data_IF_419006237160
#
_entry.id   IF_419006237160
#
_cell.length_a   1.000
_cell.length_b   1.000
_cell.length_c   1.000
_cell.angle_alpha   90.00
_cell.angle_beta   90.00
_cell.angle_gamma   90.00
#
_symmetry.space_group_name_H-M   'P 1'
#
loop_
_entity.id
_entity.type
_entity.pdbx_description
1 polymer ?
#
# COMPACT_ATOMS: atom_id res chain seq x y z
N UNK A 1 33.22 2.41 -41.29
CA UNK A 1 32.75 3.56 -40.95
C UNK A 1 31.37 2.93 -40.55
N UNK A 2 30.81 3.62 -40.13
CA UNK A 2 29.53 3.54 -40.00
C UNK A 2 28.69 4.34 -41.17
N UNK A 3 27.48 3.68 -41.54
CA UNK A 3 26.76 4.44 -42.51
C UNK A 3 25.67 5.18 -41.96
N UNK A 4 25.04 6.23 -43.17
CA UNK A 4 23.78 7.22 -42.29
C UNK A 4 22.59 6.26 -41.85
N UNK A 5 22.19 5.08 -42.73
CA UNK A 5 21.28 4.57 -42.56
C UNK A 5 21.31 3.51 -41.24
N UNK A 6 23.09 2.94 -41.17
CA UNK A 6 22.88 2.02 -39.54
C UNK A 6 22.84 3.29 -38.58
N UNK A 7 23.10 4.05 -38.32
CA UNK A 7 23.10 5.24 -37.60
C UNK A 7 21.53 5.50 -37.17
N UNK A 8 20.78 6.09 -38.41
CA UNK A 8 19.21 6.05 -38.23
C UNK A 8 18.50 4.72 -37.47
N UNK A 9 19.09 3.65 -38.41
CA UNK A 9 18.30 2.28 -37.49
C UNK A 9 18.75 2.11 -36.44
N UNK A 10 19.84 2.37 -36.08
CA UNK A 10 20.34 2.43 -34.45
C UNK A 10 19.30 3.31 -33.15
N UNK A 11 19.51 4.37 -33.70
CA UNK A 11 19.11 5.05 -33.03
C UNK A 11 17.12 5.28 -32.86
N UNK A 12 16.60 4.64 -33.97
CA UNK A 12 14.94 4.30 -34.54
C UNK A 12 15.03 3.22 -33.26
N UNK A 13 15.83 1.95 -33.06
CA UNK A 13 15.44 0.86 -32.08
C UNK A 13 15.74 1.24 -30.96
N UNK A 14 16.69 2.35 -30.69
CA UNK A 14 16.71 2.80 -29.23
C UNK A 14 15.40 3.57 -28.71
N UNK A 15 15.17 4.36 -29.70
CA UNK A 15 13.58 5.17 -29.21
C UNK A 15 12.54 4.04 -29.21
N UNK A 16 12.80 2.82 -30.13
CA UNK A 16 11.28 1.90 -29.63
C UNK A 16 11.59 1.41 -28.27
N UNK A 17 12.96 0.87 -27.91
CA UNK A 17 12.88 0.22 -26.73
C UNK A 17 12.38 1.08 -25.62
N UNK A 18 12.87 2.54 -25.61
CA UNK A 18 12.41 3.27 -24.75
C UNK A 18 10.73 3.31 -24.78
N UNK A 19 10.64 3.69 -25.61
CA UNK A 19 8.78 3.51 -25.61
C UNK A 19 7.93 2.27 -25.08
N UNK A 20 8.76 1.34 -25.92
CA UNK A 20 8.42 -0.20 -24.81
C UNK A 20 8.67 -0.22 -23.50
N UNK A 21 9.60 0.57 -22.54
CA UNK A 21 10.18 0.66 -21.43
C UNK A 21 9.27 1.32 -20.45
N UNK A 22 8.61 2.21 -21.41
CA UNK A 22 7.76 3.56 -20.65
C UNK A 22 5.91 2.96 -20.64
N UNK A 23 5.71 1.84 -21.79
CA UNK A 23 4.64 1.39 -21.58
C UNK A 23 4.50 0.21 -20.34
N UNK A 24 5.59 -0.84 -19.80
CA UNK A 24 6.09 -1.72 -18.79
C UNK A 24 5.62 -1.06 -17.85
N UNK A 25 6.76 0.73 -17.64
CA UNK A 25 5.66 0.81 -16.29
C UNK A 25 4.54 1.06 -16.12
N UNK A 26 3.87 1.97 -17.49
CA UNK A 26 2.44 2.45 -17.28
C UNK A 26 1.90 0.90 -16.53
N UNK A 27 1.72 -0.23 -17.46
CA UNK A 27 1.34 -1.38 -16.83
C UNK A 27 1.89 -1.53 -15.52
N UNK A 28 2.62 -1.72 -14.97
CA UNK A 28 3.15 -2.10 -13.86
C UNK A 28 1.90 -1.37 -12.54
N UNK A 29 1.83 -0.17 -12.73
CA UNK A 29 0.67 0.43 -11.49
C UNK A 29 -0.22 -0.52 -10.77
N UNK A 30 -0.38 -1.00 -11.73
CA UNK A 30 -2.11 -1.98 -10.90
C UNK A 30 -1.22 -3.09 -9.92
N UNK A 31 0.41 -2.96 -9.33
CA UNK A 31 0.78 -3.99 -8.51
C UNK A 31 1.21 -2.70 -7.49
N UNK A 32 1.75 -2.05 -7.27
CA UNK A 32 1.78 -0.88 -6.06
C UNK A 32 0.42 -0.99 -5.73
N UNK A 33 -0.85 -0.21 -6.72
CA UNK A 33 -2.39 -0.54 -5.58
C UNK A 33 -3.01 -1.50 -4.97
N UNK A 34 -2.65 -2.77 -5.74
CA UNK A 34 -3.05 -3.73 -5.43
C UNK A 34 -2.51 -4.39 -4.22
N UNK A 35 -1.01 -4.05 -3.90
CA UNK A 35 -0.72 -4.53 -2.46
C UNK A 35 -0.83 -3.88 -2.03
N UNK A 36 -0.90 -2.12 -1.60
CA UNK A 36 -1.54 -0.99 -0.87
C UNK A 36 -2.73 -1.67 -0.58
N UNK A 37 -3.42 -2.08 -1.59
CA UNK A 37 -5.19 -1.96 -0.79
C UNK A 37 -5.31 -3.47 0.09
N UNK A 38 -3.92 -4.39 -0.67
CA UNK A 38 -4.22 -5.71 0.17
C UNK A 38 -3.93 -5.45 2.12
N UNK A 39 -2.77 -4.67 1.88
CA UNK A 39 -2.10 -4.07 3.60
C UNK A 39 -2.86 -3.29 4.21
N UNK A 40 -3.36 -2.25 3.64
CA UNK A 40 -4.53 -1.39 4.16
C UNK A 40 -5.67 -1.99 4.56
N UNK A 41 -6.61 -3.45 4.39
CA UNK A 41 -7.26 -3.96 4.53
C UNK A 41 -6.50 -5.19 6.06
N UNK A 42 -5.22 -5.26 6.03
CA UNK A 42 -4.79 -5.57 6.90
C UNK A 42 -4.66 -4.96 8.31
N UNK A 43 -4.33 -3.80 7.74
CA UNK A 43 -4.16 -3.11 8.97
C UNK A 43 -5.17 -2.79 9.68
N UNK A 44 -6.42 -2.51 8.47
CA UNK A 44 -7.64 -2.31 9.37
C UNK A 44 -8.31 -3.50 10.16
N UNK A 45 -7.76 -4.28 9.79
CA UNK A 45 -8.43 -5.60 10.43
C UNK A 45 -7.80 -5.53 12.06
N UNK A 46 -6.20 -5.47 11.77
CA UNK A 46 -5.55 -6.02 13.05
C UNK A 46 -6.09 -4.46 13.89
N UNK A 47 -6.15 -3.25 13.64
CA UNK A 47 -6.82 -2.61 14.74
C UNK A 47 -8.43 -2.54 14.75
N UNK A 48 -9.06 -3.14 14.18
CA UNK A 48 -10.47 -3.64 14.73
C UNK A 48 -10.65 -4.49 15.57
N UNK A 49 -10.09 -5.38 15.13
CA UNK A 49 -9.94 -6.80 15.77
C UNK A 49 -8.93 -6.76 17.42
N UNK A 50 -7.92 -6.22 17.27
CA UNK A 50 -7.05 -5.91 18.52
C UNK A 50 -8.16 -5.66 20.06
N UNK A 51 -7.53 -6.11 21.04
CA UNK A 51 -7.97 -5.92 22.27
C UNK A 51 -7.45 -5.31 23.58
N UNK A 52 -7.12 -3.74 23.48
CA UNK A 52 -6.33 -3.00 24.54
C UNK A 52 -6.44 -3.46 25.84
N UNK A 53 -6.11 -4.50 26.57
CA UNK A 53 -6.54 -5.02 27.86
C UNK A 53 -5.26 -4.00 29.05
N UNK A 54 -5.69 -2.99 29.52
CA UNK A 54 -4.69 -2.84 31.07
C UNK A 54 -3.77 -1.74 30.15
N UNK A 55 -3.14 -1.63 28.98
CA UNK A 55 -2.27 -1.33 28.47
C UNK A 55 -0.84 -1.95 28.87
N UNK A 56 -1.17 -3.16 29.01
CA UNK A 56 0.28 -3.90 29.34
C UNK A 56 1.58 -3.69 28.24
N UNK A 57 2.61 -3.95 28.40
CA UNK A 57 3.78 -4.38 27.67
C UNK A 57 3.48 -4.29 26.18
N UNK A 58 2.74 -5.20 25.71
CA UNK A 58 2.63 -6.03 24.72
C UNK A 58 1.57 -4.84 23.74
N UNK A 59 0.73 -3.87 24.33
CA UNK A 59 -0.44 -3.51 23.49
C UNK A 59 0.58 -2.23 23.26
N UNK A 60 1.96 -1.88 23.98
CA UNK A 60 2.91 -1.00 23.88
C UNK A 60 3.60 -1.59 22.37
N UNK A 61 3.97 -2.21 22.60
CA UNK A 61 4.96 -3.02 21.62
C UNK A 61 4.32 -3.12 20.52
N UNK A 62 2.97 -3.80 20.31
CA UNK A 62 1.49 -3.68 19.59
C UNK A 62 1.50 -2.29 18.46
N UNK A 63 1.34 -1.28 19.56
CA UNK A 63 0.92 0.26 18.69
C UNK A 63 2.54 0.88 17.93
N UNK A 64 3.51 0.60 18.67
CA UNK A 64 4.83 1.04 18.13
C UNK A 64 5.49 0.66 16.95
N UNK A 65 4.96 -0.83 16.91
CA UNK A 65 5.57 -1.63 15.41
C UNK A 65 4.47 -1.27 14.25
N UNK A 66 3.02 -1.04 14.66
CA UNK A 66 1.77 -0.99 14.47
C UNK A 66 1.96 0.71 13.82
N UNK A 67 2.57 1.75 14.23
CA UNK A 67 2.44 2.93 13.69
C UNK A 67 3.93 2.62 12.88
N UNK A 68 4.85 2.07 12.92
CA UNK A 68 6.25 1.90 12.40
C UNK A 68 5.74 1.60 10.49
N UNK A 69 5.03 0.39 10.93
CA UNK A 69 4.92 -0.70 9.46
C UNK A 69 3.85 0.74 8.62
N UNK A 70 3.17 1.44 9.39
CA UNK A 70 1.89 2.41 8.68
C UNK A 70 2.49 3.23 8.27
N UNK A 71 3.54 4.07 8.76
CA UNK A 71 4.14 5.14 8.65
C UNK A 71 4.75 4.45 7.12
N UNK A 72 5.67 3.43 6.99
CA UNK A 72 6.27 2.64 5.95
C UNK A 72 4.84 3.01 4.97
N UNK A 73 4.07 2.49 5.43
CA UNK A 73 3.47 2.29 3.80
C UNK A 73 2.58 3.60 3.33
N UNK A 74 2.45 4.24 4.18
CA UNK A 74 1.94 5.94 3.48
C UNK A 74 3.00 5.95 2.59
N UNK A 75 4.31 6.27 3.62
CA UNK A 75 5.72 6.54 2.64
C UNK A 75 5.37 6.12 1.25
N UNK A 76 5.16 4.36 1.30
CA UNK A 76 4.62 3.86 -0.07
C UNK A 76 3.84 4.07 -1.16
N UNK A 77 2.43 4.69 -0.53
CA UNK A 77 1.22 5.19 -1.05
C UNK A 77 1.99 6.51 -2.08
N UNK A 78 3.01 7.48 -0.78
CA UNK A 78 3.44 9.07 -1.56
C UNK A 78 4.06 8.35 -2.92
N UNK A 79 5.01 7.36 -2.70
CA UNK A 79 6.08 7.05 -3.76
C UNK A 79 5.47 6.55 -4.91
N UNK A 80 3.93 5.65 -4.67
CA UNK A 80 3.35 5.44 -5.49
C UNK A 80 2.40 6.24 -6.54
N UNK A 81 2.09 7.69 -5.69
CA UNK A 81 1.54 8.83 -6.30
C UNK A 81 2.84 9.53 -7.42
N UNK A 82 4.01 9.60 -7.10
CA UNK A 82 5.07 10.21 -7.43
C UNK A 82 5.50 9.20 -8.79
N UNK A 83 5.28 7.89 -8.69
CA UNK A 83 5.62 7.16 -9.69
C UNK A 83 4.53 6.99 -11.04
N UNK A 84 3.20 7.01 -10.30
CA UNK A 84 2.53 7.19 -11.77
C UNK A 84 2.20 9.26 -11.98
N UNK A 85 2.01 9.91 -10.63
CA UNK A 85 1.63 11.29 -10.84
C UNK A 85 3.00 11.81 -12.09
N UNK A 86 2.61 12.82 -12.74
CA UNK A 86 3.50 13.71 -13.45
C UNK A 86 3.98 15.49 -12.34
N UNK A 87 3.34 14.85 -10.79
CA UNK A 87 3.65 16.28 -10.22
C UNK A 87 4.97 16.66 -10.12
N UNK A 88 6.24 15.61 -10.41
CA UNK A 88 7.33 16.17 -10.62
C UNK A 88 7.33 16.41 -11.99
N UNK A 89 7.22 17.87 -12.52
CA UNK A 89 6.88 19.14 -13.73
C UNK A 89 7.24 18.36 -14.63
N UNK A 90 8.58 17.27 -14.53
CA UNK A 90 9.37 16.95 -15.38
C UNK A 90 8.92 15.94 -16.79
N UNK A 91 7.20 15.52 -16.76
CA UNK A 91 7.31 14.51 -17.73
C UNK A 91 6.03 15.03 -18.43
N UNK A 92 7.05 15.65 -18.99
CA UNK A 92 6.97 16.45 -20.63
C UNK A 92 7.46 15.51 -21.79
N UNK A 93 6.44 14.52 -22.54
CA UNK A 93 7.01 13.63 -23.41
C UNK A 93 7.03 14.52 -24.70
N UNK A 94 8.35 14.62 -24.94
CA UNK A 94 8.81 15.15 -26.02
C UNK A 94 8.38 13.80 -27.22
N UNK A 95 7.55 13.71 -27.88
CA UNK A 95 7.14 12.83 -28.58
C UNK A 95 7.71 13.63 -30.49
N UNK A 96 8.01 12.51 -31.28
CA UNK A 96 7.98 12.68 -32.66
C UNK A 96 7.21 13.17 -33.07
N UNK A 97 7.77 14.36 -34.15
CA UNK A 97 6.63 15.10 -35.05
C UNK A 97 5.88 14.28 -35.45
N UNK A 98 4.45 14.84 -35.69
CA UNK A 98 3.22 13.93 -36.72
C UNK A 98 4.26 13.69 -37.97
N UNK A 99 3.70 12.54 -38.26
CA UNK A 99 3.63 11.68 -39.72
C UNK A 99 3.90 13.01 -41.09
N UNK A 100 2.78 14.22 -40.65
CA UNK A 100 2.39 15.07 -41.90
C UNK A 100 3.60 15.97 -41.48
N UNK A 101 4.17 16.55 -40.54
CA UNK A 101 5.28 17.67 -40.41
C UNK A 101 6.37 17.02 -41.05
N UNK A 102 6.55 15.38 -40.30
CA UNK A 102 8.04 15.05 -40.96
C UNK A 102 8.25 15.39 -42.87
N UNK A 103 6.62 14.69 -43.33
CA UNK A 103 6.64 15.22 -44.87
C UNK A 103 6.76 16.29 -45.37
N UNK A 104 6.10 16.73 -44.68
CA UNK A 104 6.16 18.37 -45.23
C UNK A 104 7.85 18.78 -45.26
N UNK A 105 8.49 18.85 -44.11
CA UNK A 105 10.08 19.32 -43.82
C UNK A 105 10.70 18.36 -45.35
N UNK A 106 10.50 16.75 -45.23
CA UNK A 106 11.05 16.40 -46.10
C UNK A 106 10.86 16.65 -47.70
N UNK A 107 9.48 17.47 -47.90
CA UNK A 107 9.79 18.39 -49.07
C UNK A 107 10.63 19.53 -49.68
N UNK A 108 10.21 20.22 -48.05
CA UNK A 108 10.71 21.63 -47.76
C UNK A 108 12.39 21.62 -48.38
N UNK A 109 12.61 20.75 -47.47
CA UNK A 109 14.38 20.12 -47.60
C UNK A 109 15.07 20.12 -49.03
N UNK A 110 14.04 19.08 -50.20
CA UNK A 110 14.09 19.22 -51.46
C UNK A 110 13.60 19.96 -52.23
N UNK A 111 12.63 20.90 -51.98
CA UNK A 111 12.98 22.23 -52.64
C UNK A 111 13.76 23.34 -52.01
N UNK A 112 14.39 22.84 -51.02
CA UNK A 112 15.41 24.48 -50.64
C UNK A 112 16.79 23.62 -51.28
N UNK A 113 17.32 22.33 -51.25
CA UNK A 113 18.52 21.87 -52.04
C UNK A 113 18.61 21.16 -53.51
N UNK A 114 19.40 21.86 -54.85
CA UNK A 114 19.34 21.26 -55.56
C UNK A 114 20.09 19.87 -56.31
N UNK A 115 20.80 19.12 -55.03
CA UNK A 115 20.91 17.96 -55.00
C UNK A 115 19.81 17.13 -54.36
N UNK A 116 19.21 15.92 -54.84
CA UNK A 116 18.40 15.13 -53.91
C UNK A 116 19.55 14.15 -52.80
N UNK A 117 20.93 13.91 -53.06
CA UNK A 117 21.55 13.24 -52.11
C UNK A 117 21.58 14.38 -51.02
N UNK A 118 21.89 15.69 -50.99
CA UNK A 118 22.32 16.62 -50.12
C UNK A 118 20.74 16.83 -49.22
N UNK A 119 19.83 17.08 -50.18
CA UNK A 119 18.52 16.53 -49.22
C UNK A 119 18.19 15.27 -48.39
N UNK A 120 18.88 14.13 -49.09
CA UNK A 120 18.35 13.44 -47.78
C UNK A 120 19.09 13.26 -47.33
N UNK A 121 20.20 13.41 -47.38
CA UNK A 121 21.63 13.42 -46.49
C UNK A 121 21.00 14.64 -44.99
N UNK A 122 20.61 15.93 -45.29
CA UNK A 122 20.02 16.36 -44.18
C UNK A 122 18.64 16.04 -43.47
N UNK A 123 17.61 15.28 -44.37
CA UNK A 123 16.33 14.65 -43.59
C UNK A 123 16.82 13.90 -43.10
N UNK A 124 17.56 12.57 -43.01
CA UNK A 124 18.20 11.57 -42.14
C UNK A 124 18.88 11.94 -41.09
N UNK A 125 19.71 12.88 -41.19
CA UNK A 125 20.41 14.01 -39.84
C UNK A 125 19.72 14.59 -38.87
N UNK A 126 18.55 14.82 -39.34
CA UNK A 126 17.07 16.39 -38.97
C UNK A 126 16.46 14.37 -38.13
N UNK A 127 16.31 13.49 -38.55
CA UNK A 127 15.24 12.46 -38.56
C UNK A 127 16.07 11.88 -37.17
N UNK A 128 17.56 11.53 -37.23
CA UNK A 128 18.14 11.02 -36.07
C UNK A 128 17.96 11.84 -35.07
N UNK A 129 18.58 13.01 -34.99
CA UNK A 129 18.28 13.88 -33.76
C UNK A 129 16.78 14.35 -33.59
N UNK A 130 15.63 14.09 -34.06
CA UNK A 130 14.22 13.61 -33.65
C UNK A 130 14.73 12.54 -32.97
N UNK A 131 14.87 11.45 -33.14
CA UNK A 131 15.19 10.34 -32.27
C UNK A 131 16.19 10.23 -31.09
N UNK A 132 16.77 10.90 -31.37
CA UNK A 132 18.15 11.18 -29.97
C UNK A 132 17.01 11.95 -29.42
N UNK A 133 16.36 12.95 -29.44
CA UNK A 133 15.76 14.15 -29.02
C UNK A 133 14.69 13.34 -27.93
N UNK A 134 13.82 12.59 -28.42
CA UNK A 134 12.60 11.89 -27.82
C UNK A 134 13.45 10.64 -26.96
N UNK A 135 14.31 10.19 -27.08
CA UNK A 135 14.66 9.10 -26.16
C UNK A 135 15.65 9.51 -25.88
N UNK A 136 16.29 10.63 -25.73
CA UNK A 136 16.96 11.42 -23.84
C UNK A 136 15.37 11.56 -23.07
N UNK A 137 14.45 12.35 -23.76
CA UNK A 137 13.59 12.51 -22.89
C UNK A 137 12.32 11.50 -22.51
N UNK A 138 12.75 10.23 -23.10
CA UNK A 138 12.28 8.85 -22.17
C UNK A 138 12.88 8.39 -21.21
N UNK A 139 13.72 8.48 -21.80
CA UNK A 139 14.99 7.66 -21.11
C UNK A 139 14.98 8.45 -19.30
N UNK A 140 15.30 10.02 -19.68
CA UNK A 140 14.94 10.37 -18.02
C UNK A 140 13.97 10.27 -17.50
N UNK A 141 12.64 10.24 -18.13
CA UNK A 141 11.36 9.73 -17.73
C UNK A 141 11.14 8.55 -16.61
N UNK A 142 11.82 7.62 -17.26
CA UNK A 142 11.38 6.16 -17.20
C UNK A 142 12.63 5.78 -15.87
N UNK A 143 13.99 6.14 -15.91
CA UNK A 143 14.57 6.55 -15.09
C UNK A 143 14.09 7.06 -13.69
N UNK A 144 13.48 8.25 -14.12
CA UNK A 144 12.78 8.63 -12.60
C UNK A 144 11.88 7.59 -12.44
N UNK A 145 10.76 7.20 -12.55
CA UNK A 145 9.68 6.49 -12.54
C UNK A 145 10.76 5.14 -11.66
N UNK A 146 11.76 4.16 -12.73
CA UNK A 146 12.45 3.41 -11.89
C UNK A 146 13.10 3.53 -10.43
N UNK A 147 13.19 4.77 -9.84
CA UNK A 147 13.97 5.19 -8.89
C UNK A 147 12.50 4.91 -7.49
N UNK A 148 11.48 6.17 -8.72
CA UNK A 148 10.14 5.82 -7.55
C UNK A 148 9.95 4.58 -7.35
N UNK A 149 9.91 3.24 -7.99
CA UNK A 149 9.19 2.41 -8.04
C UNK A 149 10.31 1.16 -7.04
N UNK A 150 11.85 1.84 -7.11
CA UNK A 150 12.88 0.96 -6.80
C UNK A 150 12.31 1.58 -4.88
N UNK A 151 12.02 2.75 -4.30
CA UNK A 151 12.19 3.49 -3.30
C UNK A 151 10.49 2.82 -2.94
N UNK A 152 9.44 2.88 -3.32
CA UNK A 152 8.47 2.10 -3.18
C UNK A 152 8.36 0.64 -2.57
N UNK A 153 9.16 -0.70 -3.46
CA UNK A 153 9.68 -2.04 -2.86
C UNK A 153 10.16 -1.92 -1.95
N UNK A 154 11.86 -0.72 -1.33
CA UNK A 154 12.19 -0.44 -0.64
C UNK A 154 11.63 -0.58 0.74
N UNK A 155 10.14 0.58 0.99
CA UNK A 155 9.89 0.77 1.85
C UNK A 155 8.62 -0.22 2.24
N UNK A 156 8.10 -0.49 1.11
CA UNK A 156 6.87 -1.90 1.25
C UNK A 156 7.41 -2.77 1.84
N UNK A 157 8.60 -3.08 1.43
CA UNK A 157 9.61 -4.16 2.44
C UNK A 157 9.43 -4.41 4.08
N UNK A 158 10.41 -2.96 3.98
CA UNK A 158 10.53 -2.40 5.85
C UNK A 158 9.17 -2.67 6.06
N UNK A 159 8.02 -2.02 5.70
CA UNK A 159 6.91 -2.25 6.59
C UNK A 159 5.96 -3.27 6.52
N UNK A 160 6.29 -4.53 6.03
CA UNK A 160 6.01 -5.97 5.80
C UNK A 160 6.95 -6.62 7.34
N UNK A 161 7.95 -5.92 7.03
CA UNK A 161 8.93 -6.72 8.69
C UNK A 161 8.20 -6.29 9.82
N UNK A 162 8.16 -4.95 9.67
CA UNK A 162 6.94 -3.98 10.87
C UNK A 162 5.85 -4.43 11.21
N UNK A 163 4.78 -4.98 10.07
CA UNK A 163 3.65 -5.81 9.90
C UNK A 163 3.73 -7.14 10.31
N UNK A 164 4.54 -7.79 10.25
CA UNK A 164 4.76 -9.31 10.59
C UNK A 164 5.28 -9.45 12.08
N UNK A 165 6.28 -8.40 12.31
CA UNK A 165 6.33 -8.45 14.15
C UNK A 165 5.15 -7.73 14.69
N UNK A 166 4.75 -7.19 13.96
CA UNK A 166 3.24 -6.58 15.11
C UNK A 166 2.09 -7.97 14.83
N UNK A 167 1.96 -8.45 14.03
CA UNK A 167 1.14 -9.41 13.56
C UNK A 167 1.80 -10.77 15.06
N UNK A 168 2.87 -11.33 15.00
CA UNK A 168 2.96 -12.16 16.22
C UNK A 168 2.23 -11.36 17.71
N UNK A 169 2.24 -9.89 17.93
CA UNK A 169 1.82 -9.37 19.25
C UNK A 169 0.36 -9.46 18.84
N UNK A 170 0.04 -9.48 18.13
CA UNK A 170 -1.37 -9.49 17.79
C UNK A 170 -2.16 -11.16 18.04
N UNK A 171 -1.48 -11.89 17.54
CA UNK A 171 -1.82 -13.29 18.44
C UNK A 171 -1.53 -13.33 19.13
N UNK A 172 -0.26 -13.31 19.74
CA UNK A 172 -0.49 -13.41 21.44
C UNK A 172 -1.54 -12.58 22.18
N UNK A 173 -1.85 -10.92 21.74
CA UNK A 173 -2.82 -10.24 22.24
C UNK A 173 -4.06 -11.40 22.04
N UNK A 174 -4.66 -12.37 21.20
CA UNK A 174 -5.60 -13.03 20.82
C UNK A 174 -5.82 -14.14 21.79
N UNK A 175 -4.11 -15.07 22.27
CA UNK A 175 -4.24 -15.99 22.96
C UNK A 175 -4.55 -15.57 24.13
N UNK A 176 -4.21 -14.37 25.23
CA UNK A 176 -4.35 -14.23 26.37
C UNK A 176 -5.89 -13.51 26.27
N UNK A 177 -6.61 -13.27 25.28
CA UNK A 177 -7.87 -12.79 25.72
C UNK A 177 -8.91 -14.23 25.49
N UNK A 178 -8.54 -15.24 24.96
CA UNK A 178 -9.45 -15.95 25.27
C UNK A 178 -9.07 -17.29 26.43
N UNK A 179 -8.13 -17.31 27.01
CA UNK A 179 -7.84 -17.94 28.10
C UNK A 179 -8.83 -17.27 29.21
N UNK A 180 -8.79 -15.80 29.20
CA UNK A 180 -9.54 -15.14 30.29
C UNK A 180 -11.37 -15.33 30.07
N UNK A 181 -11.72 -15.55 28.85
CA UNK A 181 -13.24 -16.10 28.77
C UNK A 181 -13.43 -17.26 29.57
N UNK A 182 -12.77 -18.35 29.00
CA UNK A 182 -12.39 -19.71 29.94
C UNK A 182 -12.76 -19.77 31.24
N UNK A 183 -12.15 -18.68 32.10
CA UNK A 183 -11.78 -18.45 33.09
C UNK A 183 -13.31 -17.81 34.01
N UNK A 184 -14.04 -17.52 33.44
CA UNK A 184 -15.56 -17.24 33.39
C UNK A 184 -16.70 -18.69 33.72
N UNK A 185 -15.90 -18.83 34.95
CA UNK A 185 -16.74 -20.49 35.65
C UNK A 185 -17.94 -19.54 35.88
N UNK A 186 -19.20 -20.25 35.69
CA UNK A 186 -20.43 -20.31 35.66
C UNK A 186 -20.65 -20.90 36.75
N UNK A 187 -20.94 -20.13 38.14
CA UNK A 187 -21.25 -21.06 39.50
C UNK A 187 -22.87 -20.83 39.19
N UNK A 188 -23.41 -22.05 39.11
CA UNK A 188 -24.74 -22.55 39.14
C UNK A 188 -25.13 -22.80 40.78
N UNK A 189 -25.60 -21.80 41.42
CA UNK A 189 -25.91 -21.55 43.27
C UNK A 189 -27.51 -22.39 42.92
N UNK A 190 -27.50 -23.55 43.27
CA UNK A 190 -28.70 -24.05 43.55
C UNK A 190 -28.73 -24.11 45.74
N UNK A 191 -30.36 -23.12 45.37
CA UNK A 191 -30.25 -23.40 47.26
C UNK A 191 -30.93 -24.45 47.34
N UNK A 192 -30.86 -24.87 47.92
CA UNK A 192 -31.58 -26.38 48.36
C UNK A 192 -32.08 -25.76 49.80
N UNK A 193 -33.50 -25.54 49.51
CA UNK A 193 -33.95 -24.85 51.08
C UNK A 193 -35.10 -25.94 51.83
N UNK A 194 -34.23 -26.23 53.06
CA UNK A 194 -34.68 -27.52 53.91
C UNK A 194 -36.57 -27.72 54.42
N UNK A 195 -37.41 -26.59 53.86
CA UNK A 195 -38.05 -26.54 53.87
C UNK A 195 -39.44 -26.36 53.11
N UNK A 196 -40.11 -27.49 52.68
CA UNK A 196 -41.04 -27.25 50.86
C UNK A 196 -42.37 -26.57 51.08
N UNK A 197 -42.49 -25.28 52.41
CA UNK A 197 -44.05 -24.66 52.42
C UNK A 197 -43.99 -22.97 52.39
N UNK A 198 -42.57 -22.64 52.32
CA UNK A 198 -42.64 -21.10 52.24
C UNK A 198 -42.23 -21.05 50.68
N UNK A 199 -43.08 -20.63 50.01
CA UNK A 199 -43.39 -19.63 48.67
C UNK A 199 -42.80 -18.44 48.76
N UNK A 200 -42.23 -18.28 47.19
CA UNK A 200 -41.62 -17.19 47.00
C UNK A 200 -40.08 -16.76 47.56
N UNK A 201 -39.62 -15.73 46.79
CA UNK A 201 -39.35 -15.39 45.49
C UNK A 201 -37.82 -16.01 44.96
N UNK A 202 -37.37 -16.08 43.68
CA UNK A 202 -36.50 -15.82 43.02
C UNK A 202 -35.98 -14.56 43.28
N UNK A 203 -34.31 -14.93 43.83
CA UNK A 203 -33.96 -13.36 44.70
C UNK A 203 -32.54 -13.33 42.73
N UNK A 204 -32.93 -12.78 41.89
CA UNK A 204 -32.14 -12.17 41.02
C UNK A 204 -30.51 -11.75 41.56
N UNK A 205 -29.95 -12.38 41.85
CA UNK A 205 -28.07 -11.84 42.11
C UNK A 205 -27.50 -11.28 41.64
N UNK A 206 -26.58 -10.73 40.82
CA UNK A 206 -25.62 -10.73 40.24
C UNK A 206 -24.68 -10.53 41.26
N UNK A 207 -23.69 -11.53 40.99
CA UNK A 207 -22.26 -11.42 42.15
C UNK A 207 -20.73 -11.15 41.08
N UNK A 208 -20.61 -9.98 41.76
CA UNK A 208 -19.36 -9.49 41.22
C UNK A 208 -17.59 -10.29 41.76
N UNK A 209 -16.98 -11.15 41.26
CA UNK A 209 -15.64 -11.58 41.80
C UNK A 209 -14.70 -10.65 41.55
N UNK A 210 -13.58 -10.29 42.79
CA UNK A 210 -12.72 -9.51 42.57
C UNK A 210 -11.30 -10.23 42.88
N UNK A 211 -10.76 -10.99 42.27
CA UNK A 211 -9.57 -12.41 42.36
C UNK A 211 -8.98 -12.54 43.96
N UNK A 212 -9.08 -12.24 44.97
CA UNK A 212 -8.91 -12.86 46.45
C UNK A 212 -9.97 -12.60 47.48
N UNK A 213 -11.38 -12.34 47.14
CA UNK A 213 -12.25 -12.49 48.22
C UNK A 213 -13.42 -12.17 47.61
N UNK A 214 -14.18 -13.24 48.22
CA UNK A 214 -16.17 -13.59 47.73
C UNK A 214 -16.56 -12.71 48.84
N UNK A 215 -17.12 -11.41 48.45
CA UNK A 215 -18.12 -10.45 49.05
C UNK A 215 -19.63 -10.99 48.20
N UNK A 216 -20.02 -11.69 49.14
CA UNK A 216 -22.32 -11.90 48.91
C UNK A 216 -22.44 -10.84 49.50
N UNK A 217 -22.90 -9.45 49.41
CA UNK A 217 -23.68 -8.82 49.59
C UNK A 217 -25.18 -8.88 49.42
N UNK A 218 -25.87 -9.74 50.53
CA UNK A 218 -27.12 -10.08 50.57
C UNK A 218 -27.88 -9.06 51.18
N UNK A 219 -28.87 -8.40 50.25
CA UNK A 219 -29.35 -7.26 50.41
C UNK A 219 -31.21 -8.17 50.68
N UNK A 220 -30.81 -7.75 52.32
CA UNK A 220 -32.24 -8.60 53.32
C UNK A 220 -33.22 -8.40 52.34
N UNK A 221 -34.39 -8.93 51.67
CA UNK A 221 -35.54 -8.17 51.46
C UNK A 221 -36.50 -7.65 52.43
N UNK A 222 -36.67 -6.21 52.30
CA UNK A 222 -37.27 -5.32 53.14
C UNK A 222 -39.10 -6.07 53.31
N UNK A 223 -39.05 -7.10 53.99
CA UNK A 223 -40.81 -7.03 54.29
C UNK A 223 -41.33 -6.05 54.73
N UNK A 224 -42.22 -5.48 53.62
CA UNK A 224 -43.18 -4.56 53.72
C UNK A 224 -43.93 -5.49 54.25
N UNK A 225 -44.25 -4.98 55.63
CA UNK A 225 -45.54 -5.64 56.59
C UNK A 225 -47.24 -4.69 55.73
N UNK A 226 -47.51 -5.30 55.39
CA UNK A 226 -49.24 -4.82 54.69
C UNK A 226 -49.82 -3.91 56.07
#
# INVERSE_FOLDING_TARGET
MITLEQRQNFYKELFYKEVDRRKDFNNSIVVPITLLTGVFSIIFYLISAYKFINWVFIDYCFIVLFSFSTIFFIICAYYTVKFYSNIDSGFKTIELPRPDEIEEYRKELWLFHDKADVANEAFNTWLIEQYITATVNYQTNNDLKSTHFFHFKKYFFYGLIGLFMCGIFFITNILLNKSEKEDKINFHIELNLSNPKDKYNIIDTTVFIKKDSLKIDVIKPTLKDK
#
